data_IF_044293839639
#
_entry.id   IF_044293839639
#
_cell.length_a   1.000
_cell.length_b   1.000
_cell.length_c   1.000
_cell.angle_alpha   90.00
_cell.angle_beta   90.00
_cell.angle_gamma   90.00
#
_symmetry.space_group_name_H-M   'P 1'
#
loop_
_entity.id
_entity.type
_entity.pdbx_description
1 polymer ?
#
# COMPACT_ATOMS: atom_id res chain seq x y z
N UNK A 1 21.11 0.78 -6.69
CA UNK A 1 20.29 1.51 -5.59
C UNK A 1 20.21 2.95 -6.22
N UNK A 2 18.99 3.68 -6.88
CA UNK A 2 19.09 4.48 -8.02
C UNK A 2 18.43 5.56 -6.68
N UNK A 3 18.31 5.86 -5.62
CA UNK A 3 17.90 6.97 -5.04
C UNK A 3 15.84 6.34 -5.21
N UNK A 4 15.41 5.43 -6.16
CA UNK A 4 14.10 5.19 -6.93
C UNK A 4 13.87 5.03 -5.20
N UNK A 5 14.21 3.91 -4.22
CA UNK A 5 13.55 3.33 -3.45
C UNK A 5 12.65 4.57 -2.49
N UNK A 6 13.29 5.65 -2.01
CA UNK A 6 12.18 6.93 -1.82
C UNK A 6 11.24 7.31 -2.28
N UNK A 7 11.79 7.10 -3.65
CA UNK A 7 10.40 7.97 -4.66
C UNK A 7 9.14 6.63 -4.58
N UNK A 8 9.51 5.46 -4.41
CA UNK A 8 8.45 4.48 -4.30
C UNK A 8 7.70 4.22 -3.01
N UNK A 9 8.52 4.11 -1.70
CA UNK A 9 8.26 4.75 -0.58
C UNK A 9 6.77 5.54 -0.53
N UNK A 10 7.07 6.98 -0.89
CA UNK A 10 6.23 8.03 -1.46
C UNK A 10 4.84 7.61 -1.92
N UNK A 11 5.12 6.70 -2.83
CA UNK A 11 4.01 6.15 -3.44
C UNK A 11 2.50 5.58 -2.03
N UNK A 12 3.31 5.01 -1.09
CA UNK A 12 2.20 4.20 0.07
C UNK A 12 1.51 5.54 0.79
N UNK A 13 2.14 6.94 0.42
CA UNK A 13 1.28 8.02 0.96
C UNK A 13 0.39 8.59 -0.33
N UNK A 14 0.81 8.29 -1.27
CA UNK A 14 -0.22 8.77 -2.53
C UNK A 14 -1.34 8.02 -2.32
N UNK A 15 -1.14 6.36 -2.41
CA UNK A 15 -2.32 5.43 -2.16
C UNK A 15 -3.71 5.51 -1.62
N UNK A 16 -3.65 6.23 -0.29
CA UNK A 16 -5.02 6.40 0.08
C UNK A 16 -5.47 7.18 -0.17
N UNK A 17 -5.23 8.70 -0.74
CA UNK A 17 -5.93 9.78 -1.68
C UNK A 17 -6.53 9.36 -3.10
N UNK A 18 -5.48 8.22 -3.68
CA UNK A 18 -6.19 7.46 -4.50
C UNK A 18 -7.47 6.60 -4.58
N UNK A 19 -7.26 5.70 -3.37
CA UNK A 19 -8.07 5.10 -2.88
C UNK A 19 -9.38 5.88 -2.78
N UNK A 20 -9.20 6.94 -1.59
CA UNK A 20 -10.74 7.83 -1.52
C UNK A 20 -11.27 8.41 -3.20
N UNK A 21 -10.66 8.82 -3.80
CA UNK A 21 -11.20 8.95 -5.13
C UNK A 21 -11.55 8.19 -5.77
N UNK A 22 -10.66 6.80 -6.07
CA UNK A 22 -11.54 5.99 -6.49
C UNK A 22 -12.79 4.97 -6.17
N UNK A 23 -13.05 5.49 -4.48
CA UNK A 23 -14.40 5.03 -3.96
C UNK A 23 -15.43 6.36 -4.02
N UNK A 24 -15.03 7.38 -4.48
CA UNK A 24 -16.49 8.43 -4.82
C UNK A 24 -16.46 8.59 -6.02
N UNK A 25 -15.56 8.25 -7.35
CA UNK A 25 -16.02 8.22 -8.69
C UNK A 25 -16.23 6.75 -8.67
N UNK A 26 -15.66 5.26 -8.54
CA UNK A 26 -15.83 4.20 -8.76
C UNK A 26 -17.25 3.18 -8.22
N UNK A 27 -17.19 3.76 -7.04
CA UNK A 27 -17.99 3.02 -6.11
C UNK A 27 -19.29 4.27 -5.25
N UNK A 28 -19.28 5.23 -5.84
CA UNK A 28 -20.32 6.08 -5.38
C UNK A 28 -20.10 6.89 -3.99
N UNK A 29 -19.19 6.84 -3.42
CA UNK A 29 -18.82 6.62 -2.02
C UNK A 29 -19.25 8.28 -1.61
N UNK A 30 -19.95 8.51 -0.71
CA UNK A 30 -20.44 10.28 0.20
C UNK A 30 -19.33 10.32 1.12
N UNK A 31 -18.99 11.47 1.64
CA UNK A 31 -18.09 11.91 3.03
C UNK A 31 -19.09 12.79 3.32
N UNK A 32 -18.77 12.84 4.81
CA UNK A 32 -19.56 13.88 5.97
C UNK A 32 -18.58 15.02 5.41
N UNK A 33 -18.86 15.96 5.77
CA UNK A 33 -17.79 17.49 6.20
C UNK A 33 -16.67 17.04 6.84
N UNK A 34 -17.09 16.27 7.84
CA UNK A 34 -15.81 16.29 8.91
C UNK A 34 -14.95 15.05 7.91
N UNK A 35 -15.38 14.13 7.69
CA UNK A 35 -14.56 13.18 6.93
C UNK A 35 -13.28 13.84 5.38
N UNK A 36 -14.04 15.29 4.70
CA UNK A 36 -13.39 15.91 3.73
C UNK A 36 -12.23 16.44 4.23
N UNK A 37 -12.79 17.43 5.95
CA UNK A 37 -11.66 17.66 6.28
C UNK A 37 -10.36 16.92 6.79
N UNK A 38 -10.27 15.86 7.25
CA UNK A 38 -9.89 14.61 7.65
C UNK A 38 -9.00 14.65 6.29
N UNK A 39 -9.67 14.53 4.88
CA UNK A 39 -8.89 14.43 3.78
C UNK A 39 -8.20 15.29 3.62
N UNK A 40 -8.67 16.61 3.47
CA UNK A 40 -7.29 17.73 3.39
C UNK A 40 -6.67 17.87 4.15
N UNK A 41 -6.46 17.19 5.73
CA UNK A 41 -4.96 16.60 6.44
C UNK A 41 -3.95 16.08 5.98
N UNK A 42 -4.63 14.60 5.37
CA UNK A 42 -3.67 13.79 4.92
C UNK A 42 -3.15 14.48 3.21
N UNK A 43 -4.41 15.31 2.74
CA UNK A 43 -3.79 16.31 1.12
C UNK A 43 -2.48 16.91 1.72
N UNK A 44 -2.89 17.82 2.97
CA UNK A 44 -1.74 19.05 3.48
C UNK A 44 -0.15 18.00 3.49
N UNK A 45 -0.55 16.83 4.53
CA UNK A 45 0.92 16.28 4.76
C UNK A 45 1.71 15.64 3.46
N UNK A 46 1.14 15.38 2.22
CA UNK A 46 1.60 14.57 1.19
C UNK A 46 2.23 15.71 0.61
N UNK A 47 1.37 17.08 0.19
CA UNK A 47 1.92 18.32 0.00
C UNK A 47 3.41 18.61 0.51
N UNK A 48 3.53 18.59 1.69
CA UNK A 48 4.39 19.34 2.83
C UNK A 48 5.99 18.42 2.34
N UNK A 49 5.11 17.10 2.28
CA UNK A 49 6.39 15.95 2.08
C UNK A 49 6.69 16.01 1.18
N UNK A 50 5.88 15.92 -0.27
CA UNK A 50 6.44 16.04 -1.84
C UNK A 50 7.20 17.64 -2.04
N UNK A 51 7.13 18.48 -1.10
CA UNK A 51 7.76 20.01 -1.20
C UNK A 51 9.29 19.86 -0.40
N UNK A 52 9.17 18.88 0.63
CA UNK A 52 10.60 18.98 1.39
C UNK A 52 11.39 18.64 0.76
N UNK A 53 10.64 17.05 0.09
CA UNK A 53 11.85 16.34 0.24
C UNK A 53 12.56 16.68 -1.64
N UNK A 54 11.73 17.85 -2.09
CA UNK A 54 11.99 18.01 -3.97
C UNK A 54 11.64 16.81 -4.58
N UNK A 55 10.74 15.62 -4.10
CA UNK A 55 10.35 14.30 -5.41
C UNK A 55 9.50 14.70 -6.55
N UNK A 56 10.16 14.21 -7.29
CA UNK A 56 9.48 14.09 -8.34
C UNK A 56 8.22 13.12 -8.40
N UNK A 57 6.96 13.57 -8.12
CA UNK A 57 6.12 12.09 -7.82
C UNK A 57 5.79 10.49 -8.80
N UNK A 58 6.43 11.24 -9.92
CA UNK A 58 5.73 10.20 -10.92
C UNK A 58 5.89 8.82 -10.85
N UNK A 59 6.74 8.12 -10.39
CA UNK A 59 6.76 6.89 -10.43
C UNK A 59 6.27 6.25 -9.21
N UNK A 60 5.90 7.36 -7.97
CA UNK A 60 5.10 7.40 -7.03
C UNK A 60 3.50 7.28 -7.58
N UNK A 61 3.53 8.37 -8.00
CA UNK A 61 1.80 8.12 -9.21
C UNK A 61 1.42 6.73 -9.83
N UNK A 62 2.37 6.65 -10.41
CA UNK A 62 2.21 4.93 -11.19
C UNK A 62 2.12 3.95 -10.03
N UNK A 63 2.78 3.86 -8.84
CA UNK A 63 2.23 2.79 -8.05
C UNK A 63 1.05 3.22 -7.71
N UNK A 64 0.87 4.11 -6.93
CA UNK A 64 -0.18 4.55 -6.21
C UNK A 64 -1.34 4.27 -6.95
N UNK A 65 -1.22 5.00 -8.39
CA UNK A 65 -2.63 4.61 -9.01
C UNK A 65 -2.78 3.34 -9.38
N UNK A 66 -1.72 2.08 -10.00
CA UNK A 66 -1.86 0.78 -10.19
C UNK A 66 -2.45 0.15 -9.12
N UNK A 67 -2.03 0.21 -7.87
CA UNK A 67 -2.36 -0.75 -6.40
C UNK A 67 -3.90 -0.09 -6.59
N UNK A 68 -4.05 1.31 -6.05
CA UNK A 68 -5.60 1.61 -5.92
C UNK A 68 -6.46 0.68 -7.24
N UNK A 69 -6.15 0.99 -8.22
CA UNK A 69 -6.63 -0.02 -9.64
C UNK A 69 -7.13 -1.49 -9.37
N UNK A 70 -5.85 -1.85 -8.83
CA UNK A 70 -5.91 -3.23 -8.07
C UNK A 70 -6.75 -3.86 -7.08
N UNK A 71 -6.58 -2.74 -5.73
CA UNK A 71 -7.80 -2.87 -4.60
C UNK A 71 -9.24 -3.06 -5.50
N UNK A 72 -9.57 -1.60 -6.49
CA UNK A 72 -10.54 -0.96 -7.00
C UNK A 72 -11.65 -2.36 -7.72
N UNK A 73 -10.20 -2.97 -8.56
CA UNK A 73 -10.86 -4.35 -8.95
C UNK A 73 -11.21 -5.76 -7.96
N UNK A 74 -10.38 -5.48 -6.94
CA UNK A 74 -10.73 -6.77 -6.03
C UNK A 74 -12.16 -6.87 -5.21
N UNK A 75 -12.44 -5.34 -5.17
CA UNK A 75 -13.46 -4.88 -4.76
C UNK A 75 -14.88 -4.43 -5.61
N UNK A 76 -14.73 -4.98 -6.83
CA UNK A 76 -15.74 -5.64 -7.40
C UNK A 76 -15.68 -7.43 -8.21
N UNK A 77 -14.70 -8.02 -7.59
CA UNK A 77 -14.51 -9.51 -8.09
C UNK A 77 -15.55 -10.41 -7.16
N UNK A 78 -16.61 -11.13 -7.70
CA UNK A 78 -17.58 -11.58 -6.74
C UNK A 78 -16.71 -13.08 -6.54
N UNK A 79 -15.36 -13.04 -6.50
CA UNK A 79 -14.65 -14.40 -5.71
C UNK A 79 -14.53 -14.26 -4.57
N UNK A 80 -14.18 -14.82 -3.90
CA UNK A 80 -13.43 -15.04 -2.13
C UNK A 80 -12.20 -13.99 -2.40
N UNK A 81 -12.19 -13.94 -0.88
CA UNK A 81 -10.91 -13.11 -0.83
C UNK A 81 -9.66 -13.84 -1.23
N UNK A 82 -9.56 -15.01 -0.67
CA UNK A 82 -8.91 -16.52 -0.73
C UNK A 82 -8.92 -16.90 -2.19
N UNK A 83 -10.15 -17.17 -2.80
CA UNK A 83 -9.69 -17.51 -3.71
C UNK A 83 -9.24 -16.68 -5.08
N UNK A 84 -9.45 -15.20 -5.17
CA UNK A 84 -8.91 -14.20 -6.02
C UNK A 84 -7.54 -13.86 -5.69
N UNK A 85 -6.92 -14.15 -4.63
CA UNK A 85 -5.63 -14.10 -4.57
C UNK A 85 -5.25 -15.36 -4.96
N UNK A 86 -5.40 -16.56 -4.77
CA UNK A 86 -4.82 -18.04 -5.49
C UNK A 86 -4.59 -17.73 -6.71
N UNK A 87 -5.97 -17.29 -7.24
CA UNK A 87 -6.36 -17.27 -9.14
C UNK A 87 -4.83 -16.44 -9.49
N UNK A 88 -4.59 -15.57 -9.22
CA UNK A 88 -3.67 -14.22 -9.37
C UNK A 88 -2.28 -15.02 -9.11
N UNK A 89 -2.10 -15.82 -7.82
CA UNK A 89 -1.00 -16.63 -7.91
C UNK A 89 -0.98 -17.71 -9.13
N UNK A 90 -1.99 -18.27 -9.81
CA UNK A 90 -1.55 -19.23 -10.56
C UNK A 90 -1.63 -18.55 -11.88
N UNK A 91 -1.91 -17.77 -11.88
CA UNK A 91 -1.81 -17.23 -13.60
C UNK A 91 -0.35 -16.50 -14.00
N UNK A 92 0.25 -15.99 -12.28
CA UNK A 92 1.71 -15.44 -12.62
C UNK A 92 2.53 -16.89 -12.08
N UNK A 93 1.64 -17.65 -11.61
CA UNK A 93 2.88 -18.95 -11.34
C UNK A 93 3.91 -19.31 -12.74
N UNK A 94 2.91 -19.54 -13.59
CA UNK A 94 4.00 -20.25 -14.98
C UNK A 94 4.83 -19.00 -15.68
N UNK A 95 4.73 -17.48 -15.43
CA UNK A 95 5.37 -16.52 -15.86
C UNK A 95 6.21 -16.80 -15.08
N UNK A 96 6.54 -16.52 -13.49
CA UNK A 96 7.47 -16.56 -12.82
C UNK A 96 8.41 -18.05 -13.00
N UNK A 97 7.70 -19.08 -13.05
CA UNK A 97 8.51 -20.06 -13.46
C UNK A 97 9.11 -20.07 -14.68
N UNK A 98 8.90 -19.52 -15.41
CA UNK A 98 9.78 -19.41 -16.87
C UNK A 98 10.56 -18.51 -16.78
N UNK A 99 10.21 -17.47 -16.08
CA UNK A 99 11.54 -16.20 -15.61
C UNK A 99 12.70 -16.85 -15.20
N UNK A 100 12.59 -17.61 -14.08
CA UNK A 100 13.22 -18.67 -13.31
C UNK A 100 14.12 -19.71 -13.98
N UNK A 101 13.77 -20.19 -15.10
CA UNK A 101 13.82 -21.70 -15.73
C UNK A 101 14.81 -20.64 -16.93
N UNK A 102 14.26 -19.49 -17.54
CA UNK A 102 15.40 -19.30 -18.38
C UNK A 102 16.25 -18.52 -18.06
N UNK A 103 16.74 -17.53 -16.56
CA UNK A 103 17.87 -17.47 -16.15
C UNK A 103 18.47 -18.29 -15.15
N UNK A 104 18.05 -19.50 -15.03
CA UNK A 104 18.79 -20.68 -15.16
C UNK A 104 19.46 -21.18 -16.13
N UNK A 105 18.98 -21.22 -17.34
CA UNK A 105 20.16 -21.34 -18.41
C UNK A 105 20.31 -20.50 -18.84
N UNK A 106 20.55 -19.55 -18.32
CA UNK A 106 21.61 -18.29 -19.02
C UNK A 106 22.42 -17.99 -17.88
N UNK A 107 22.65 -18.09 -16.95
CA UNK A 107 23.84 -17.66 -15.84
C UNK A 107 24.47 -19.19 -15.19
N UNK A 108 24.16 -19.92 -16.01
CA UNK A 108 24.59 -21.19 -15.38
C UNK A 108 24.75 -21.94 -14.33
N UNK A 109 24.67 -23.19 -14.15
CA UNK A 109 24.95 -23.94 -12.90
C UNK A 109 25.79 -23.18 -11.88
N UNK A 110 26.45 -22.65 -11.52
CA UNK A 110 27.77 -21.95 -10.42
C UNK A 110 26.96 -20.78 -9.76
N UNK A 111 25.85 -20.16 -10.25
CA UNK A 111 25.23 -19.26 -9.25
C UNK A 111 23.99 -19.34 -8.66
N UNK A 112 23.83 -20.60 -9.47
CA UNK A 112 22.39 -21.56 -8.81
C UNK A 112 22.78 -22.81 -8.02
N UNK A 113 23.64 -22.37 -6.90
CA UNK A 113 23.78 -23.46 -5.74
C UNK A 113 22.21 -23.76 -5.21
N UNK A 114 21.61 -25.11 -5.57
CA UNK A 114 20.24 -25.26 -5.39
C UNK A 114 19.99 -25.06 -3.86
N UNK A 115 20.26 -25.16 -3.01
CA UNK A 115 20.23 -24.53 -1.59
C UNK A 115 20.78 -23.43 -1.07
N UNK A 116 21.10 -22.48 -1.63
CA UNK A 116 21.19 -21.25 -1.02
C UNK A 116 20.41 -21.11 0.34
N UNK A 117 21.19 -20.93 1.49
CA UNK A 117 20.83 -20.80 3.03
C UNK A 117 19.78 -20.00 2.93
N UNK A 118 19.25 -19.13 1.93
CA UNK A 118 18.17 -18.15 2.21
C UNK A 118 17.21 -18.54 1.47
N UNK A 119 17.08 -20.32 0.78
CA UNK A 119 15.91 -20.38 0.21
C UNK A 119 14.43 -20.36 0.62
N UNK A 120 14.71 -20.75 2.13
CA UNK A 120 13.63 -20.73 3.38
C UNK A 120 12.87 -19.35 3.45
N UNK A 121 13.47 -18.55 3.51
CA UNK A 121 13.44 -16.97 3.71
C UNK A 121 12.50 -16.15 2.26
N UNK A 122 12.58 -16.89 1.28
CA UNK A 122 11.93 -16.74 0.19
C UNK A 122 10.64 -17.61 0.31
N UNK A 123 10.32 -18.71 0.54
CA UNK A 123 9.03 -19.20 0.97
C UNK A 123 8.15 -18.91 2.31
N UNK A 124 9.10 -18.09 3.10
CA UNK A 124 8.23 -17.59 4.22
C UNK A 124 7.76 -16.00 3.61
N UNK A 125 8.82 -15.46 3.12
CA UNK A 125 8.17 -14.29 2.12
C UNK A 125 7.12 -13.99 1.88
N UNK A 126 7.02 -15.55 0.74
CA UNK A 126 5.43 -15.26 -0.10
C UNK A 126 4.41 -15.93 1.32
N UNK A 127 4.03 -15.94 2.10
CA UNK A 127 3.47 -16.20 3.40
C UNK A 127 3.10 -14.83 4.09
N UNK A 128 4.19 -14.38 4.02
CA UNK A 128 3.94 -12.74 4.85
C UNK A 128 3.67 -12.13 3.74
N UNK A 129 3.92 -12.08 2.32
CA UNK A 129 3.44 -10.83 1.52
C UNK A 129 1.43 -11.67 1.25
N UNK A 130 1.41 -13.29 0.58
CA UNK A 130 -0.23 -13.56 0.57
C UNK A 130 -1.18 -13.42 1.74
N UNK A 131 -0.68 -13.37 3.05
CA UNK A 131 -1.52 -13.07 4.49
C UNK A 131 -2.39 -11.69 3.93
N UNK A 132 -1.13 -11.03 4.34
CA UNK A 132 -2.01 -9.25 4.47
C UNK A 132 -2.74 -8.84 2.96
N UNK A 133 -2.26 -9.63 2.05
CA UNK A 133 -2.76 -9.12 0.34
C UNK A 133 -4.04 -9.97 0.17
N UNK A 134 -4.43 -10.89 1.24
CA UNK A 134 -6.03 -12.07 1.24
C UNK A 134 -6.48 -10.87 2.20
N UNK A 135 -5.91 -10.51 3.21
CA UNK A 135 -6.76 -9.17 4.23
C UNK A 135 -7.05 -8.10 3.34
N UNK A 136 -6.38 -7.66 3.06
CA UNK A 136 -6.75 -5.83 1.91
C UNK A 136 -7.94 -6.67 0.89
N UNK A 137 -7.47 -7.67 0.24
CA UNK A 137 -8.35 -8.21 -0.55
C UNK A 137 -9.97 -8.11 0.36
N UNK A 138 -10.16 -8.56 1.52
CA UNK A 138 -11.58 -9.11 2.44
C UNK A 138 -11.92 -7.88 2.35
N UNK A 139 -10.74 -6.78 3.02
CA UNK A 139 -11.21 -5.25 3.82
C UNK A 139 -12.22 -4.50 2.37
N UNK A 140 -11.67 -4.44 1.28
CA UNK A 140 -11.79 -3.83 0.09
C UNK A 140 -13.20 -4.33 -0.35
N UNK A 141 -13.74 -5.81 0.21
CA UNK A 141 -14.80 -6.20 0.08
C UNK A 141 -16.27 -5.74 0.97
N UNK A 142 -15.68 -5.60 1.82
CA UNK A 142 -16.78 -5.27 3.07
C UNK A 142 -16.72 -3.86 4.07
N UNK A 143 -15.92 -3.34 3.48
CA UNK A 143 -15.92 -2.25 3.92
C UNK A 143 -15.96 -0.55 3.02
N UNK A 144 -16.22 0.23 2.88
CA UNK A 144 -15.69 1.54 2.26
C UNK A 144 -14.46 1.83 1.44
N UNK A 145 -13.77 1.47 0.21
CA UNK A 145 -12.43 1.73 -0.43
C UNK A 145 -11.93 2.83 -0.12
N UNK A 146 -12.90 3.84 0.41
CA UNK A 146 -12.12 5.16 1.08
C UNK A 146 -11.44 4.61 2.41
N UNK A 147 -12.18 3.91 3.43
CA UNK A 147 -11.78 3.66 4.90
C UNK A 147 -10.45 2.95 4.71
N UNK A 148 -10.77 1.76 3.70
CA UNK A 148 -9.33 1.32 3.30
C UNK A 148 -8.25 1.99 2.75
N UNK A 149 -8.39 2.93 2.09
CA UNK A 149 -7.24 3.85 1.68
C UNK A 149 -6.68 4.60 3.33
N UNK A 150 -7.64 5.26 4.01
CA UNK A 150 -7.30 6.02 5.16
C UNK A 150 -6.77 5.02 6.21
N UNK A 151 -6.56 3.74 6.47
CA UNK A 151 -6.40 2.67 7.06
C UNK A 151 -5.01 2.61 6.51
N UNK A 152 -4.53 2.46 5.30
CA UNK A 152 -3.01 2.18 5.03
C UNK A 152 -1.98 2.81 5.55
N UNK A 153 -2.71 4.50 5.76
CA UNK A 153 -1.67 5.01 6.51
C UNK A 153 -1.16 4.39 7.19
N UNK A 154 -1.38 3.57 8.12
CA UNK A 154 -0.59 2.56 9.16
C UNK A 154 0.56 2.17 8.66
N UNK A 155 0.63 1.56 7.00
CA UNK A 155 1.71 1.54 6.99
C UNK A 155 3.13 2.67 6.72
N UNK A 156 3.26 3.90 6.06
CA UNK A 156 4.26 4.29 6.02
C UNK A 156 4.56 5.31 7.66
N UNK A 157 3.45 5.07 8.04
CA UNK A 157 3.79 5.44 9.79
C UNK A 157 4.94 4.01 10.16
N UNK A 158 4.42 2.90 10.58
CA UNK A 158 5.28 1.50 11.02
C UNK A 158 6.63 1.54 9.75
N UNK A 159 6.96 2.08 8.41
CA UNK A 159 8.03 2.12 7.91
C UNK A 159 8.84 3.40 8.78
N UNK A 160 8.24 4.79 8.93
CA UNK A 160 8.96 5.33 9.47
C UNK A 160 9.47 4.86 11.03
N UNK A 161 8.82 4.54 12.06
CA UNK A 161 9.04 3.62 13.06
C UNK A 161 10.08 2.38 12.79
N UNK A 162 10.23 2.01 11.83
CA UNK A 162 11.29 0.94 11.53
C UNK A 162 12.71 1.52 11.32
N UNK A 163 12.73 2.88 10.14
CA UNK A 163 13.56 3.68 9.86
C UNK A 163 14.34 4.26 11.33
N UNK A 164 13.38 4.67 11.64
CA UNK A 164 13.86 5.96 13.31
C UNK A 164 14.69 5.00 13.82
N UNK A 165 14.34 4.02 14.25
CA UNK A 165 14.35 3.15 15.64
C UNK A 165 15.46 1.51 15.42
N UNK A 166 15.06 1.15 14.13
CA UNK A 166 16.11 0.07 13.78
C UNK A 166 17.21 0.80 12.91
N UNK A 167 16.84 1.25 11.79
CA UNK A 167 17.56 1.37 10.90
C UNK A 167 18.57 3.08 11.43
N UNK A 168 18.44 3.68 12.25
CA UNK A 168 18.59 4.98 13.15
C UNK A 168 19.28 5.93 12.27
N UNK A 169 18.01 5.64 11.36
CA UNK A 169 18.18 7.08 10.23
C UNK A 169 18.27 8.31 11.04
N UNK A 170 18.73 9.41 9.91
CA UNK A 170 18.20 11.02 10.73
C UNK A 170 16.85 11.02 10.23
N UNK A 171 16.27 11.42 11.43
CA UNK A 171 14.90 12.18 11.63
C UNK A 171 14.90 13.75 11.09
N UNK A 172 13.72 13.71 10.29
CA UNK A 172 13.85 14.79 9.66
C UNK A 172 12.47 15.59 9.78
N UNK A 173 12.42 16.94 10.22
CA UNK A 173 10.96 17.42 10.83
C UNK A 173 10.34 17.58 10.02
N UNK A 174 10.17 17.44 8.92
CA UNK A 174 9.04 17.46 7.62
C UNK A 174 8.13 16.10 7.88
N UNK A 175 9.37 15.02 7.80
CA UNK A 175 8.41 13.47 8.59
C UNK A 175 7.44 13.45 9.45
N UNK A 176 8.04 14.11 10.91
CA UNK A 176 6.86 14.43 11.81
C UNK A 176 5.62 15.56 11.40
N UNK A 177 6.10 16.37 11.48
CA UNK A 177 4.61 17.39 10.69
C UNK A 177 3.77 16.36 9.80
N UNK A 178 4.28 15.97 8.69
CA UNK A 178 3.47 14.74 7.58
C UNK A 178 2.74 13.68 8.68
N UNK A 179 3.71 12.76 9.36
CA UNK A 179 2.79 12.15 10.46
C UNK A 179 2.01 12.26 11.41
N UNK A 180 1.51 13.57 11.88
CA UNK A 180 1.22 14.26 12.34
C UNK A 180 -0.64 14.45 11.69
N UNK A 181 0.04 15.07 11.02
CA UNK A 181 -1.36 15.45 10.20
C UNK A 181 -2.11 14.17 9.55
N UNK A 182 -1.22 13.07 9.25
CA UNK A 182 -1.80 11.80 8.98
C UNK A 182 -2.38 11.61 10.04
N UNK A 183 -1.86 11.50 11.11
CA UNK A 183 -2.80 11.13 12.42
C UNK A 183 -3.77 11.37 12.97
N UNK A 184 -4.14 12.96 12.63
CA UNK A 184 -5.05 13.77 12.90
C UNK A 184 -5.88 13.19 11.85
N UNK A 185 -5.47 13.07 10.60
CA UNK A 185 -6.83 12.62 9.80
C UNK A 185 -7.51 11.20 9.62
N UNK A 186 -6.57 10.75 9.95
CA UNK A 186 -6.65 8.91 10.02
C UNK A 186 -8.33 8.62 11.82
N UNK A 187 -7.59 9.71 12.96
CA UNK A 187 -8.39 9.84 14.01
C UNK A 187 -9.44 10.36 13.71
N UNK A 188 -10.26 11.23 13.15
CA UNK A 188 -11.12 12.22 13.00
C UNK A 188 -11.77 11.46 11.76
N UNK A 189 -11.45 10.80 10.68
CA UNK A 189 -11.94 10.07 9.64
C UNK A 189 -12.49 9.20 10.33
N UNK A 190 -11.59 8.24 11.05
CA UNK A 190 -12.25 6.75 11.58
C UNK A 190 -13.31 7.18 12.76
N UNK A 191 -13.21 7.95 13.56
CA UNK A 191 -14.44 8.41 14.49
C UNK A 191 -15.65 8.85 14.34
N UNK A 192 -15.60 9.97 12.39
CA UNK A 192 -17.00 9.94 12.27
C UNK A 192 -17.40 8.72 11.74
N UNK A 193 -16.93 8.11 10.55
CA UNK A 193 -17.02 6.98 10.41
C UNK A 193 -17.91 6.01 11.26
N UNK A 194 -17.23 5.56 12.32
CA UNK A 194 -17.96 4.86 13.20
C UNK A 194 -19.13 5.54 14.01
N UNK A 195 -19.29 6.70 14.16
CA UNK A 195 -20.50 7.85 14.54
C UNK A 195 -21.34 7.50 13.20
N UNK A 196 -21.28 7.21 11.84
CA UNK A 196 -22.25 7.08 10.97
C UNK A 196 -22.39 6.00 10.80
N UNK A 197 -21.64 5.11 11.11
CA UNK A 197 -22.17 3.17 10.93
C UNK A 197 -23.02 3.17 12.91
N UNK A 198 -22.95 4.02 13.71
CA UNK A 198 -24.23 3.24 14.69
C UNK A 198 -25.66 4.42 14.33
N UNK A 199 -25.08 5.32 13.73
CA UNK A 199 -26.80 6.12 13.15
C UNK A 199 -27.84 5.38 11.98
N UNK A 200 -27.00 4.34 11.79
CA UNK A 200 -27.75 3.15 10.01
C UNK A 200 -28.61 2.33 11.39
#
# INVERSE_FOLDING_TARGET
QTGQAVQASFGYYIFPLVAIIFGYIFKGERFSKIQIFAILCAVCSIVTLGFALRLVPTFSLIIAVTFGAYGLIKSFTKLSSLESVTVETMVLAPVAFSFLFFNYSLQGQENYTAIRPDFWLLMVSGLITGGPLILFAFATKNISYATVGILQYINPTLQFLVATFIFLEPFNTWHAFALIFIWIGIIIYSGESWRLELRR
#
